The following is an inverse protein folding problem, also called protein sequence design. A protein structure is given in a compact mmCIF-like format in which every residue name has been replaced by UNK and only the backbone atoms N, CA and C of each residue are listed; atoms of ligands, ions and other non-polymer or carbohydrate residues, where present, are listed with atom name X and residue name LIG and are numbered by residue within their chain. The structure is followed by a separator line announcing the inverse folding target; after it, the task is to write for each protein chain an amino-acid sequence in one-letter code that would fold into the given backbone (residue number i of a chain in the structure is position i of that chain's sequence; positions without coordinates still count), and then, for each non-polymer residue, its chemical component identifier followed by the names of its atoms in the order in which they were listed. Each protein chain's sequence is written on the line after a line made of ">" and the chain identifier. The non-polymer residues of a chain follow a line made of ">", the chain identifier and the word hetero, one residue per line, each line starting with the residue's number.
data_IF_028404304163
#
_entry.id   IF_028404304163
#
_cell.length_a   1.000
_cell.length_b   1.000
_cell.length_c   1.000
_cell.angle_alpha   90.00
_cell.angle_beta   90.00
_cell.angle_gamma   90.00
#
_symmetry.space_group_name_H-M   'P 1'
#
loop_
_entity.id
_entity.type
_entity.pdbx_description
1 polymer ?
#
# COMPACT_ATOMS: atom_id res chain seq x y z
N UNK A 1 -10.31 -49.24 -20.44
CA UNK A 1 -10.75 -48.21 -19.72
C UNK A 1 -10.43 -46.93 -19.19
N UNK A 2 -10.92 -46.12 -19.63
CA UNK A 2 -10.07 -44.89 -19.27
C UNK A 2 -10.70 -44.98 -17.64
N UNK A 3 -9.80 -44.97 -16.67
CA UNK A 3 -9.58 -44.43 -15.19
C UNK A 3 -10.66 -43.24 -14.92
N UNK A 4 -11.46 -42.94 -14.65
CA UNK A 4 -11.65 -41.01 -15.13
C UNK A 4 -11.24 -41.12 -13.47
N UNK A 5 -10.05 -39.71 -13.87
CA UNK A 5 -9.33 -39.33 -12.74
C UNK A 5 -10.27 -38.83 -11.31
N UNK A 6 -9.90 -38.55 -10.28
CA UNK A 6 -11.28 -38.02 -8.99
C UNK A 6 -10.33 -36.42 -9.37
N UNK A 7 -11.53 -35.88 -8.81
CA UNK A 7 -11.93 -33.88 -8.53
C UNK A 7 -10.69 -33.83 -8.04
N UNK A 8 -9.95 -34.09 -7.46
CA UNK A 8 -8.83 -33.77 -6.48
C UNK A 8 -7.45 -33.88 -7.15
N UNK A 9 -7.65 -34.80 -8.34
CA UNK A 9 -6.28 -35.43 -8.83
C UNK A 9 -6.41 -34.82 -10.00
N UNK A 10 -7.07 -34.25 -10.90
CA UNK A 10 -7.53 -33.15 -11.55
C UNK A 10 -7.30 -31.75 -11.39
N UNK A 11 -7.62 -31.69 -10.06
CA UNK A 11 -6.84 -30.23 -9.55
C UNK A 11 -5.97 -29.93 -9.33
N UNK A 12 -4.91 -31.10 -8.90
CA UNK A 12 -3.05 -31.33 -8.03
C UNK A 12 -2.58 -31.05 -9.95
N UNK A 13 -3.04 -31.94 -10.97
CA UNK A 13 -2.56 -32.10 -12.37
C UNK A 13 -2.18 -30.83 -12.83
N UNK A 14 -4.05 -30.27 -12.54
CA UNK A 14 -4.32 -28.47 -13.43
C UNK A 14 -2.92 -27.59 -12.57
N UNK A 15 -2.85 -27.56 -11.66
CA UNK A 15 -2.06 -26.48 -10.59
C UNK A 15 -0.43 -27.18 -11.14
N UNK A 16 -0.01 -28.04 -11.10
CA UNK A 16 1.46 -28.64 -11.55
C UNK A 16 1.50 -28.63 -13.22
N UNK A 17 0.66 -28.19 -14.35
CA UNK A 17 0.32 -28.15 -14.94
C UNK A 17 0.47 -26.41 -15.48
N UNK A 18 -0.23 -25.31 -14.46
CA UNK A 18 -0.07 -23.73 -14.46
C UNK A 18 1.14 -23.46 -13.70
N UNK A 19 1.72 -24.27 -12.78
CA UNK A 19 2.98 -24.17 -12.71
C UNK A 19 4.38 -23.93 -14.12
N UNK A 20 4.06 -25.41 -14.66
CA UNK A 20 5.22 -25.58 -16.16
C UNK A 20 4.41 -24.43 -17.26
N UNK A 21 3.74 -23.87 -17.91
CA UNK A 21 3.31 -22.93 -18.11
C UNK A 21 3.61 -21.63 -17.81
N UNK A 22 3.56 -21.39 -16.22
CA UNK A 22 4.18 -20.02 -15.50
C UNK A 22 5.73 -20.14 -15.55
N UNK A 23 6.15 -21.39 -15.46
CA UNK A 23 7.78 -21.20 -15.66
C UNK A 23 8.12 -20.84 -16.71
N UNK A 24 7.10 -21.14 -17.68
CA UNK A 24 7.85 -20.88 -19.68
C UNK A 24 7.36 -18.96 -19.58
N UNK A 25 6.16 -18.66 -18.75
CA UNK A 25 6.24 -17.31 -18.58
C UNK A 25 7.30 -16.23 -18.04
N UNK A 26 7.59 -14.88 -19.36
CA UNK A 26 8.26 -14.37 -18.58
C UNK A 26 7.78 -13.10 -18.18
N UNK A 27 7.99 -13.15 -16.77
CA UNK A 27 7.97 -11.83 -15.32
C UNK A 27 9.03 -10.73 -16.07
N UNK A 28 8.19 -9.66 -15.90
CA UNK A 28 9.11 -8.29 -16.34
C UNK A 28 8.74 -7.57 -14.64
N UNK A 29 9.88 -7.22 -13.86
CA UNK A 29 9.55 -6.44 -12.82
C UNK A 29 10.14 -4.91 -13.17
N UNK A 30 9.54 -4.42 -12.43
CA UNK A 30 9.86 -2.47 -12.82
C UNK A 30 11.43 -2.51 -12.40
N UNK A 31 11.80 -1.69 -13.48
CA UNK A 31 12.69 -0.84 -13.29
C UNK A 31 13.46 -0.72 -11.95
N UNK A 32 12.77 0.34 -10.61
CA UNK A 32 12.73 0.81 -9.75
C UNK A 32 13.56 -0.24 -8.98
N UNK A 33 12.65 -1.84 -8.63
CA UNK A 33 12.74 -3.08 -8.01
C UNK A 33 14.07 -2.96 -7.94
N UNK A 34 14.93 -3.05 -9.66
CA UNK A 34 16.52 -3.61 -9.45
C UNK A 34 17.15 -2.51 -8.78
N UNK A 35 16.73 -1.25 -9.48
CA UNK A 35 17.73 0.17 -8.78
C UNK A 35 17.58 -0.05 -6.88
N UNK A 36 16.87 -0.28 -6.29
CA UNK A 36 16.48 -0.47 -4.58
C UNK A 36 17.36 -1.64 -4.46
N UNK A 37 17.79 -2.51 -5.40
CA UNK A 37 18.63 -3.94 -4.70
C UNK A 37 20.05 -3.21 -5.48
N UNK A 38 20.52 -2.10 -6.22
CA UNK A 38 21.77 -1.66 -6.77
C UNK A 38 21.90 -2.13 -7.94
N UNK A 39 21.05 -2.78 -8.91
CA UNK A 39 21.14 -3.56 -10.14
C UNK A 39 20.96 -2.41 -11.12
N UNK A 40 22.38 -1.65 -11.39
CA UNK A 40 22.37 -0.87 -12.47
C UNK A 40 23.40 -0.81 -13.50
N UNK A 41 23.47 -0.77 -14.80
CA UNK A 41 24.27 -0.90 -16.21
C UNK A 41 23.53 0.49 -17.23
N UNK A 42 24.75 0.92 -17.05
CA UNK A 42 24.90 2.04 -18.57
C UNK A 42 25.19 1.33 -19.78
N UNK A 43 25.81 0.12 -20.09
CA UNK A 43 25.78 -0.52 -20.84
C UNK A 43 24.72 -0.53 -22.64
N UNK A 44 25.77 -0.03 -23.62
CA UNK A 44 24.45 0.26 -24.93
C UNK A 44 23.83 -0.82 -25.34
N UNK A 45 23.92 -2.06 -25.05
CA UNK A 45 23.21 -2.96 -25.06
C UNK A 45 21.88 -3.07 -24.36
N UNK A 46 20.93 -2.79 -25.04
CA UNK A 46 20.03 -3.32 -24.90
C UNK A 46 19.25 -4.53 -25.39
N UNK A 47 18.51 -5.64 -24.61
CA UNK A 47 17.98 -6.52 -24.66
C UNK A 47 16.89 -6.86 -24.34
N UNK A 48 15.85 -7.40 -24.99
CA UNK A 48 14.65 -7.76 -24.36
C UNK A 48 14.31 -9.17 -23.69
N UNK A 49 15.53 -9.53 -23.83
CA UNK A 49 15.63 -11.16 -23.55
C UNK A 49 15.25 -11.72 -24.79
N UNK A 50 15.20 -13.16 -24.64
CA UNK A 50 13.94 -13.84 -25.67
C UNK A 50 12.84 -13.95 -25.80
N UNK A 51 12.38 -13.55 -26.88
CA UNK A 51 10.90 -13.38 -27.38
C UNK A 51 10.25 -14.35 -26.87
N UNK A 52 9.63 -14.68 -25.81
CA UNK A 52 9.05 -15.40 -24.41
C UNK A 52 7.42 -14.76 -24.11
N UNK A 53 6.47 -15.68 -24.30
CA UNK A 53 5.13 -15.27 -24.04
C UNK A 53 5.29 -14.77 -22.28
N UNK A 54 4.91 -13.32 -22.20
CA UNK A 54 4.76 -12.66 -21.08
C UNK A 54 3.72 -13.04 -20.00
N UNK A 55 3.92 -13.21 -19.08
CA UNK A 55 2.73 -13.07 -17.77
C UNK A 55 1.99 -11.45 -18.25
N UNK A 56 0.41 -11.18 -18.63
CA UNK A 56 -0.20 -10.70 -18.71
C UNK A 56 -1.70 -10.98 -18.28
N UNK A 57 -1.88 -9.92 -18.16
CA UNK A 57 -3.67 -9.91 -17.02
C UNK A 57 -3.28 -10.20 -15.72
N UNK A 58 -4.22 -11.39 -15.22
CA UNK A 58 -4.14 -11.93 -13.62
C UNK A 58 -3.16 -12.80 -13.30
N UNK A 59 -2.47 -12.52 -12.36
CA UNK A 59 -1.17 -13.68 -11.99
C UNK A 59 -2.00 -14.85 -11.20
N UNK A 60 -2.10 -16.02 -11.87
CA UNK A 60 -2.94 -16.87 -11.05
C UNK A 60 -2.15 -17.46 -9.81
N UNK A 61 -1.21 -16.89 -9.48
CA UNK A 61 -0.34 -17.33 -8.36
C UNK A 61 -0.82 -16.48 -7.41
N UNK A 62 -1.68 -15.06 -7.23
CA UNK A 62 -2.07 -14.58 -6.61
C UNK A 62 -3.38 -14.99 -6.49
N UNK A 63 -4.66 -14.71 -5.14
CA UNK A 63 -5.89 -15.03 -4.82
C UNK A 63 -6.52 -14.18 -5.74
N UNK A 64 -7.22 -14.65 -6.51
CA UNK A 64 -8.17 -14.34 -7.92
C UNK A 64 -8.91 -13.20 -7.32
N UNK A 65 -8.58 -11.45 -7.78
CA UNK A 65 -9.46 -10.46 -7.58
C UNK A 65 -10.80 -10.20 -7.76
N UNK A 66 -11.81 -10.11 -7.49
CA UNK A 66 -13.27 -9.81 -8.07
C UNK A 66 -13.49 -8.78 -9.12
N UNK A 67 -14.51 -8.93 -10.09
CA UNK A 67 -14.53 -8.34 -11.10
C UNK A 67 -14.57 -6.90 -11.23
N UNK A 68 -15.11 -6.53 -9.55
CA UNK A 68 -15.40 -4.96 -8.97
C UNK A 68 -14.84 -5.12 -8.09
N UNK A 69 -13.29 -5.08 -7.70
CA UNK A 69 -12.29 -4.97 -6.95
C UNK A 69 -12.75 -3.66 -5.99
N UNK A 70 -13.19 -4.14 -4.17
CA UNK A 70 -13.47 -3.13 -3.31
C UNK A 70 -12.16 -2.96 -2.28
N UNK A 71 -12.62 -2.09 -2.09
CA UNK A 71 -10.65 -1.41 -0.92
C UNK A 71 -10.42 -2.85 0.04
N UNK A 72 -11.68 -3.47 0.45
CA UNK A 72 -11.71 -4.45 1.49
C UNK A 72 -10.93 -5.72 0.36
N UNK A 73 -11.62 -5.94 -0.39
CA UNK A 73 -10.62 -7.10 -1.24
C UNK A 73 -8.83 -6.81 -1.72
N UNK A 74 -8.44 -5.22 -1.86
CA UNK A 74 -6.89 -5.24 -1.60
C UNK A 74 -6.13 -5.37 -0.53
N UNK A 75 -7.27 -5.48 0.38
CA UNK A 75 -6.82 -5.59 1.90
C UNK A 75 -6.54 -7.37 2.28
N UNK A 76 -8.01 -7.72 2.02
CA UNK A 76 -8.00 -9.36 1.44
C UNK A 76 -6.71 -10.01 1.31
N UNK A 77 -6.44 -9.38 -0.36
CA UNK A 77 -5.98 -9.91 -1.40
C UNK A 77 -4.60 -9.65 -1.69
N UNK A 78 -3.95 -8.55 -1.58
CA UNK A 78 -3.35 -7.85 -2.06
C UNK A 78 -1.77 -6.85 -0.99
N UNK A 79 -2.72 -6.53 -0.24
CA UNK A 79 -1.84 -6.21 1.08
C UNK A 79 -1.21 -7.03 2.29
N UNK A 80 -1.52 -8.08 2.52
CA UNK A 80 -1.28 -9.06 3.09
C UNK A 80 0.71 -9.46 3.00
N UNK A 81 1.30 -9.76 4.20
CA UNK A 81 1.26 -10.05 5.62
C UNK A 81 1.06 -8.65 6.07
N UNK A 82 1.50 -7.20 5.44
CA UNK A 82 2.26 -5.93 6.45
C UNK A 82 0.66 -5.18 6.55
N UNK A 83 -0.27 -6.19 6.01
CA UNK A 83 -1.72 -4.76 6.49
C UNK A 83 -2.38 -5.14 7.66
N UNK A 84 -1.26 -5.23 8.70
CA UNK A 84 -1.83 -5.41 10.23
C UNK A 84 -1.33 -3.74 10.82
N UNK A 85 -0.47 -3.73 10.77
CA UNK A 85 -0.03 -2.49 10.64
C UNK A 85 -1.38 -1.25 10.25
N UNK A 86 -1.67 -1.55 8.99
CA UNK A 86 -2.57 -1.01 8.71
C UNK A 86 -3.71 -0.19 10.01
N UNK A 87 -4.36 -1.54 10.26
CA UNK A 87 -5.18 -2.11 11.12
C UNK A 87 -5.00 -1.91 12.30
N UNK A 88 -3.90 -2.30 12.92
CA UNK A 88 -3.68 -1.67 14.33
C UNK A 88 -3.95 -0.10 14.46
N UNK A 89 -3.40 0.73 13.65
CA UNK A 89 -3.30 1.93 13.50
C UNK A 89 -4.59 2.72 13.20
N UNK A 90 -5.54 2.21 12.73
CA UNK A 90 -6.91 2.24 12.94
C UNK A 90 -7.84 1.90 13.87
N UNK A 91 -7.30 0.71 14.86
CA UNK A 91 -7.96 0.44 16.01
C UNK A 91 -7.68 1.31 17.40
N UNK A 92 -6.48 1.44 17.47
CA UNK A 92 -5.86 2.94 18.10
C UNK A 92 -6.59 4.36 17.83
N UNK A 93 -6.58 4.44 16.57
CA UNK A 93 -7.47 5.82 16.28
C UNK A 93 -8.95 5.71 16.88
N UNK A 94 -9.72 4.66 16.54
CA UNK A 94 -11.00 4.37 17.25
C UNK A 94 -10.80 4.70 19.15
N UNK A 95 -10.05 3.56 19.49
CA UNK A 95 -9.74 3.42 20.91
C UNK A 95 -9.10 4.84 21.63
N UNK A 96 -8.82 5.99 20.62
CA UNK A 96 -8.05 7.32 21.29
C UNK A 96 -9.05 8.35 20.99
N UNK A 97 -11.08 7.68 20.39
CA UNK A 97 -11.65 8.58 20.23
C UNK A 97 -11.47 9.45 18.98
N UNK A 98 -10.58 9.55 17.95
CA UNK A 98 -10.68 10.59 16.67
C UNK A 98 -11.68 10.18 15.96
N UNK A 99 -12.20 11.46 14.93
CA UNK A 99 -13.35 11.04 13.92
C UNK A 99 -12.89 9.88 12.89
N UNK A 100 -14.47 8.92 12.69
CA UNK A 100 -14.09 8.18 11.99
C UNK A 100 -13.28 8.82 10.53
N UNK A 101 -13.53 9.89 9.86
CA UNK A 101 -12.86 10.31 8.69
C UNK A 101 -11.16 10.17 9.10
N UNK A 102 -10.62 10.54 10.18
CA UNK A 102 -9.42 10.30 10.52
C UNK A 102 -8.70 8.88 11.05
N UNK A 103 -10.11 7.68 11.52
CA UNK A 103 -9.73 6.30 11.47
C UNK A 103 -9.52 5.81 10.16
N UNK A 104 -10.35 6.54 9.48
CA UNK A 104 -10.09 5.61 8.14
C UNK A 104 -8.79 6.48 7.49
N UNK A 105 -7.99 7.76 7.73
CA UNK A 105 -6.92 8.04 7.39
C UNK A 105 -5.51 7.24 8.04
N UNK A 106 -6.10 6.73 9.13
CA UNK A 106 -5.16 6.06 10.16
C UNK A 106 -4.71 4.46 9.63
N UNK A 107 -6.37 3.97 8.82
CA UNK A 107 -6.70 2.97 7.90
C UNK A 107 -5.56 2.97 6.72
N UNK A 108 -5.73 3.77 6.19
CA UNK A 108 -4.91 4.02 5.11
C UNK A 108 -3.03 4.83 4.97
N UNK A 109 -2.97 5.53 5.93
CA UNK A 109 -1.70 6.39 5.94
C UNK A 109 -0.59 5.61 4.99
N UNK A 110 -0.47 4.59 5.31
CA UNK A 110 1.10 3.58 4.56
C UNK A 110 0.88 3.16 3.31
N UNK A 111 -0.76 2.37 2.86
CA UNK A 111 -0.93 2.31 2.43
C UNK A 111 -0.08 1.83 0.80
N UNK A 112 1.00 2.86 0.68
CA UNK A 112 2.10 2.92 -0.37
C UNK A 112 3.58 1.98 0.22
N UNK A 113 3.46 2.27 1.28
CA UNK A 113 4.22 1.23 1.67
C UNK A 113 4.31 -0.28 1.92
N UNK A 114 2.93 -0.56 2.43
CA UNK A 114 2.55 -2.07 2.10
C UNK A 114 2.29 -1.82 0.58
N UNK A 115 2.00 -1.55 -0.32
CA UNK A 115 1.55 -2.25 -1.64
C UNK A 115 2.18 -1.40 -2.51
N UNK A 116 2.55 -0.34 -2.29
CA UNK A 116 3.44 0.30 -3.61
C UNK A 116 4.53 0.59 -3.54
N UNK A 117 5.15 1.97 -3.72
CA UNK A 117 6.26 2.80 -3.41
C UNK A 117 6.60 2.93 -1.75
N UNK A 118 7.66 2.36 -1.36
CA UNK A 118 8.36 2.75 -0.03
C UNK A 118 8.66 4.37 -0.57
N UNK A 119 9.85 4.84 -1.21
CA UNK A 119 10.10 6.06 -1.18
C UNK A 119 8.85 7.04 -1.40
N UNK A 120 8.94 7.97 -0.93
CA UNK A 120 7.74 9.02 -0.41
C UNK A 120 6.33 8.36 -0.72
N UNK A 121 6.09 7.61 0.57
CA UNK A 121 5.25 6.87 0.59
C UNK A 121 3.83 7.70 0.61
N UNK A 122 4.02 8.70 1.42
CA UNK A 122 2.83 9.64 2.06
C UNK A 122 2.80 10.57 0.54
N UNK A 123 3.18 10.54 0.00
CA UNK A 123 2.79 11.26 -1.29
C UNK A 123 2.20 10.07 -2.33
N UNK A 124 2.99 9.31 -3.08
CA UNK A 124 2.05 8.45 -3.64
C UNK A 124 0.84 7.71 -2.99
N UNK A 125 0.82 7.31 -1.78
CA UNK A 125 -0.43 6.91 -0.80
C UNK A 125 -1.53 8.54 -0.84
N UNK A 126 -1.03 9.78 -0.82
CA UNK A 126 -2.04 10.50 -0.74
C UNK A 126 -2.94 10.83 -2.03
N UNK A 127 -1.71 11.00 -3.02
CA UNK A 127 -2.28 10.68 -5.01
C UNK A 127 -3.30 9.89 -5.08
N UNK A 128 -3.01 8.60 -4.82
CA UNK A 128 -3.88 7.51 -5.21
C UNK A 128 -4.99 7.16 -4.10
N UNK A 129 -5.14 7.89 -2.86
CA UNK A 129 -6.38 8.53 -2.26
C UNK A 129 -7.38 9.09 -2.73
N UNK A 130 -6.66 10.16 -3.30
CA UNK A 130 -7.20 11.46 -3.12
C UNK A 130 -8.50 11.26 -3.58
N UNK A 131 -8.70 11.03 -4.97
CA UNK A 131 -10.14 11.04 -5.70
C UNK A 131 -11.35 10.13 -4.86
N UNK A 132 -11.08 9.40 -3.78
CA UNK A 132 -11.58 8.25 -3.30
C UNK A 132 -12.03 8.75 -1.47
N UNK A 133 -10.91 9.81 -1.16
CA UNK A 133 -11.39 10.31 0.13
C UNK A 133 -11.52 11.73 0.22
N UNK A 134 -12.08 12.24 1.48
CA UNK A 134 -11.77 14.01 1.75
C UNK A 134 -10.65 14.23 1.75
N UNK A 135 -10.41 16.00 1.51
CA UNK A 135 -9.40 16.54 1.13
C UNK A 135 -8.40 16.51 2.11
N UNK A 136 -9.43 16.52 3.02
CA UNK A 136 -8.18 16.60 4.69
C UNK A 136 -7.00 15.16 4.90
N UNK A 137 -8.58 14.29 4.60
CA UNK A 137 -7.72 12.69 4.61
C UNK A 137 -6.75 12.42 3.71
N UNK A 138 -6.54 12.83 2.36
CA UNK A 138 -5.78 12.93 1.17
C UNK A 138 -4.72 13.71 1.51
N UNK A 139 -4.79 15.13 2.25
CA UNK A 139 -3.76 15.77 2.76
C UNK A 139 -2.93 15.69 4.09
N UNK A 140 -3.77 15.23 5.07
CA UNK A 140 -2.93 14.41 6.05
C UNK A 140 -2.43 12.92 6.23
N UNK A 141 -2.52 11.99 4.95
CA UNK A 141 -1.99 11.25 4.54
C UNK A 141 -0.98 11.47 3.75
N UNK A 142 -0.51 12.35 2.80
CA UNK A 142 0.30 13.18 2.22
C UNK A 142 1.67 13.66 3.35
N UNK A 143 0.84 14.88 4.46
CA UNK A 143 2.00 15.64 5.53
C UNK A 143 2.52 14.55 6.44
N UNK A 144 1.95 13.35 6.69
CA UNK A 144 2.42 12.30 7.89
C UNK A 144 3.60 11.96 7.71
N UNK A 145 4.21 11.60 6.35
CA UNK A 145 5.58 11.44 5.83
C UNK A 145 6.24 12.41 6.22
N UNK A 146 6.32 14.00 6.26
CA UNK A 146 7.04 14.61 6.95
C UNK A 146 6.72 15.45 8.04
N UNK A 147 5.79 15.16 8.95
CA UNK A 147 5.84 14.89 10.17
C UNK A 147 6.44 14.29 11.13
N UNK A 148 6.73 12.93 10.45
CA UNK A 148 7.28 11.72 11.23
C UNK A 148 7.95 11.78 11.98
N UNK A 149 8.94 12.93 11.17
CA UNK A 149 10.53 13.17 11.73
C UNK A 149 10.37 14.69 12.74
N UNK A 150 9.39 15.09 13.16
CA UNK A 150 9.63 16.51 13.94
C UNK A 150 9.19 16.11 14.97
N UNK A 151 9.18 16.36 16.76
CA UNK A 151 8.57 15.85 17.73
C UNK A 151 7.59 17.38 17.85
N UNK A 152 6.50 16.70 18.69
CA UNK A 152 5.44 18.14 18.83
C UNK A 152 4.70 17.49 20.71
N UNK A 153 5.65 18.65 20.98
CA UNK A 153 5.35 18.44 22.53
C UNK A 153 3.63 18.52 22.91
N UNK A 154 3.18 19.34 22.06
CA UNK A 154 1.37 19.65 22.44
C UNK A 154 1.14 18.57 22.20
N UNK A 155 1.25 17.23 21.91
CA UNK A 155 0.48 15.98 21.99
C UNK A 155 1.39 14.89 22.41
N UNK A 156 2.47 15.20 22.96
CA UNK A 156 3.50 14.21 23.57
C UNK A 156 4.03 12.77 22.43
N UNK A 157 4.41 14.07 21.09
CA UNK A 157 4.84 13.28 19.87
C UNK A 157 6.57 13.11 20.06
N UNK A 158 7.14 12.46 20.77
CA UNK A 158 8.56 12.51 20.55
C UNK A 158 9.39 12.32 19.90
N UNK A 159 10.39 12.72 19.36
CA UNK A 159 11.33 11.92 18.26
C UNK A 159 11.17 10.07 18.21
N UNK A 160 10.64 9.17 17.21
CA UNK A 160 10.94 7.51 17.59
C UNK A 160 12.07 7.54 17.94
N UNK A 161 12.41 6.84 18.98
CA UNK A 161 13.63 6.32 19.39
C UNK A 161 13.88 5.19 18.17
N UNK A 162 13.46 4.38 17.35
CA UNK A 162 12.99 3.61 16.84
C UNK A 162 13.81 4.40 15.42
N UNK A 163 13.58 5.47 15.30
CA UNK A 163 13.94 6.16 14.02
C UNK A 163 15.22 6.75 13.91
N UNK A 164 16.00 7.23 15.27
CA UNK A 164 16.99 6.94 15.81
C UNK A 164 17.92 6.28 15.51
N UNK A 165 17.32 4.69 15.64
CA UNK A 165 18.31 3.17 15.78
C UNK A 165 18.15 2.80 13.74
N UNK A 166 17.63 3.60 13.44
CA UNK A 166 16.75 2.58 12.06
C UNK A 166 17.52 3.74 10.91
N UNK A 167 17.66 4.92 11.27
CA UNK A 167 18.60 6.20 10.11
C UNK A 167 19.52 6.05 10.28
N UNK A 168 20.24 6.26 11.87
CA UNK A 168 21.45 6.76 12.42
C UNK A 168 20.73 7.96 13.04
N UNK A 169 22.09 8.37 14.46
CA UNK A 169 22.44 9.31 14.89
C UNK A 169 22.43 11.09 14.36
N UNK A 170 23.11 10.24 12.90
CA UNK A 170 23.23 11.85 12.39
C UNK A 170 22.57 12.24 11.24
N UNK A 171 21.44 11.00 11.52
CA UNK A 171 20.92 11.30 9.90
C UNK A 171 19.52 12.62 10.47
N UNK A 172 19.98 13.35 8.91
CA UNK A 172 18.85 14.56 8.58
C UNK A 172 17.81 14.44 7.80
N UNK A 173 16.77 14.71 7.84
CA UNK A 173 15.98 15.08 6.85
C UNK A 173 16.30 15.51 5.61
N UNK A 174 15.93 14.93 4.90
CA UNK A 174 16.27 15.84 2.96
C UNK A 174 15.57 17.24 3.07
N UNK A 175 16.32 18.46 1.96
CA UNK A 175 15.75 19.40 2.32
C UNK A 175 14.20 20.18 1.82
N UNK A 176 13.84 19.12 1.33
CA UNK A 176 12.05 19.27 0.27
C UNK A 176 10.99 18.88 1.90
N UNK A 177 11.50 17.87 3.19
CA UNK A 177 10.94 17.31 4.22
C UNK A 177 10.82 18.45 4.88
N UNK A 178 11.88 19.11 5.00
CA UNK A 178 12.14 20.48 6.25
C UNK A 178 11.20 21.31 5.46
N UNK A 179 10.93 21.53 4.46
CA UNK A 179 10.13 22.85 3.49
C UNK A 179 8.60 21.92 3.79
N UNK A 180 8.13 21.07 3.54
CA UNK A 180 6.93 21.04 3.98
C UNK A 180 6.41 20.35 5.05
N UNK A 181 7.20 20.44 6.09
CA UNK A 181 6.93 20.34 7.86
C UNK A 181 6.82 22.07 8.04
N UNK A 182 7.68 22.47 7.33
CA UNK A 182 7.14 24.06 7.70
C UNK A 182 6.05 24.52 7.37
N UNK A 183 5.75 24.10 5.84
CA UNK A 183 4.41 24.37 5.23
C UNK A 183 3.05 23.90 6.40
N UNK A 184 3.07 22.74 6.64
CA UNK A 184 2.33 21.60 7.36
C UNK A 184 1.86 22.44 8.34
N UNK A 185 2.81 22.51 9.47
CA UNK A 185 2.90 23.46 10.85
C UNK A 185 2.42 24.46 10.84
N UNK A 186 1.67 25.33 9.52
CA UNK A 186 1.07 26.36 9.54
C UNK A 186 -0.34 26.06 8.84
N UNK A 187 -0.68 24.61 8.49
CA UNK A 187 -1.73 24.64 7.64
C UNK A 187 -3.10 24.09 8.28
N UNK A 188 -4.44 24.78 8.37
CA UNK A 188 -5.74 24.32 9.43
C UNK A 188 -5.18 22.65 9.67
N UNK A 189 -5.12 21.76 9.02
CA UNK A 189 -5.17 20.03 9.23
C UNK A 189 -3.63 19.85 9.69
N UNK A 190 -2.67 20.46 9.97
CA UNK A 190 -1.92 20.01 10.33
C UNK A 190 -1.93 18.79 11.79
N UNK A 191 -2.94 19.29 12.69
CA UNK A 191 -3.30 18.28 13.90
C UNK A 191 -4.05 16.60 13.42
N UNK A 192 -4.58 17.03 11.73
CA UNK A 192 -5.01 15.64 11.53
C UNK A 192 -3.74 15.16 10.88
N UNK A 193 -2.94 15.25 10.17
CA UNK A 193 -1.30 14.74 10.26
C UNK A 193 -0.90 13.91 11.36
N UNK A 194 -0.85 15.21 12.17
CA UNK A 194 -0.18 14.82 13.91
C UNK A 194 -0.64 13.64 14.25
N UNK A 195 -1.87 13.88 14.53
CA UNK A 195 -2.83 12.44 14.90
C UNK A 195 -2.35 10.75 14.45
N UNK A 196 -2.80 10.74 12.51
CA UNK A 196 -1.50 9.97 12.25
C UNK A 196 -0.53 9.31 12.72
N UNK A 197 0.46 10.20 12.57
CA UNK A 197 1.76 9.93 13.07
C UNK A 197 1.56 9.25 14.66
N UNK A 198 1.42 9.94 15.41
CA UNK A 198 0.68 9.17 17.12
C UNK A 198 0.25 7.68 16.87
N UNK A 199 -1.14 7.39 16.37
CA UNK A 199 -1.49 6.32 15.79
C UNK A 199 -0.97 5.07 15.15
N UNK A 200 0.70 5.85 14.11
CA UNK A 200 1.47 5.02 13.48
C UNK A 200 2.33 4.31 14.25
N UNK A 201 2.71 5.25 15.03
CA UNK A 201 4.33 4.75 15.92
C UNK A 201 4.03 3.37 17.31
N UNK A 202 2.36 2.96 17.60
CA UNK A 202 2.16 2.19 18.68
C UNK A 202 1.71 1.19 17.64
N UNK A 203 1.43 0.75 16.69
CA UNK A 203 0.81 -0.16 15.50
C UNK A 203 1.78 -1.29 14.82
N UNK A 204 2.43 -1.76 15.70
CA UNK A 204 3.46 -2.94 15.29
C UNK A 204 3.46 -4.17 16.56
N UNK A 205 2.63 -4.50 17.02
CA UNK A 205 2.36 -5.41 18.17
C UNK A 205 2.42 -6.58 17.86
N UNK A 206 3.00 -7.22 17.99
CA UNK A 206 3.08 -9.08 17.17
C UNK A 206 1.47 -9.82 17.70
N UNK A 207 1.69 -9.56 18.91
CA UNK A 207 0.33 -10.07 19.24
C UNK A 207 -1.05 -10.11 19.17
N UNK A 208 -1.18 -8.67 18.47
CA UNK A 208 -2.46 -7.92 18.28
C UNK A 208 -3.14 -8.30 16.40
N UNK A 209 -3.92 -8.73 16.99
CA UNK A 209 -4.44 -8.99 15.29
C UNK A 209 -5.84 -8.34 15.02
N UNK A 210 -6.15 -7.87 14.04
CA UNK A 210 -6.89 -6.34 13.90
C UNK A 210 -7.68 -7.29 12.78
N UNK A 211 -8.84 -7.14 12.62
CA UNK A 211 -9.97 -7.67 11.39
C UNK A 211 -10.03 -6.24 10.50
N UNK A 212 -9.98 -6.66 9.03
CA UNK A 212 -10.67 -5.30 8.28
C UNK A 212 -12.09 -5.35 8.34
N UNK A 213 -12.86 -6.15 8.34
CA UNK A 213 -14.01 -6.25 8.90
C UNK A 213 -14.93 -5.52 10.11
N UNK A 214 -13.57 -4.90 11.05
CA UNK A 214 -13.73 -3.99 12.02
C UNK A 214 -14.48 -2.16 11.44
N UNK A 215 -14.10 -2.58 10.44
CA UNK A 215 -13.60 -0.94 9.68
C UNK A 215 -14.63 -0.95 8.77
N UNK A 216 -15.60 -1.95 8.19
CA UNK A 216 -16.44 -2.05 7.11
C UNK A 216 -17.40 -1.01 7.06
N UNK A 217 -18.05 -0.81 8.21
CA UNK A 217 -18.38 0.50 8.08
C UNK A 217 -18.09 2.26 8.49
N UNK A 218 -16.61 2.33 8.30
CA UNK A 218 -15.93 3.23 8.47
C UNK A 218 -15.45 3.62 6.81
N UNK A 219 -15.11 2.51 6.20
CA UNK A 219 -14.79 2.24 4.87
C UNK A 219 -16.21 2.58 4.67
N UNK A 220 -17.13 2.14 4.12
CA UNK A 220 -18.47 2.35 3.39
C UNK A 220 -19.52 3.63 3.80
N UNK A 221 -18.83 4.80 4.86
CA UNK A 221 -19.56 5.86 4.88
C UNK A 221 -18.70 6.74 4.42
N UNK A 222 -16.73 6.69 4.11
CA UNK A 222 -15.82 7.67 4.25
C UNK A 222 -15.43 7.70 2.46
N UNK A 223 -14.99 6.18 2.42
CA UNK A 223 -14.52 5.80 1.22
C UNK A 223 -15.16 5.85 -0.04
N UNK A 224 -15.30 6.74 -0.96
CA UNK A 224 -15.85 6.64 -2.39
C UNK A 224 -15.86 5.73 -2.96
N UNK A 225 -16.48 4.41 -2.68
CA UNK A 225 -16.05 3.15 -3.55
C UNK A 225 -16.45 3.37 -5.00
N UNK A 226 -15.80 3.29 -6.04
CA UNK A 226 -16.14 3.28 -7.60
C UNK A 226 -17.19 2.13 -7.85
N UNK A 227 -18.30 2.60 -8.58
CA UNK A 227 -19.39 1.11 -8.92
C UNK A 227 -18.79 0.27 -9.99
N UNK A 228 -17.94 0.54 -10.44
CA UNK A 228 -16.97 -0.10 -11.49
C UNK A 228 -15.93 -1.16 -10.83
N UNK A 229 -15.49 -0.77 -9.62
CA UNK A 229 -14.77 -1.12 -8.68
C UNK A 229 -13.52 -0.22 -9.10
N UNK A 230 -12.42 -0.94 -7.73
CA UNK A 230 -10.96 -0.15 -8.20
C UNK A 230 -10.14 -0.01 -9.16
N UNK A 231 -9.70 0.68 -10.02
CA UNK A 231 -8.98 0.38 -10.95
C UNK A 231 -9.63 0.36 -12.42
N UNK A 232 -11.04 0.32 -12.61
CA UNK A 232 -11.92 -0.06 -13.35
C UNK A 232 -12.36 1.43 -13.88
N UNK A 233 -12.81 2.25 -12.83
CA UNK A 233 -12.73 3.25 -12.40
C UNK A 233 -12.10 4.38 -13.68
N UNK A 234 -12.52 5.62 -14.35
CA UNK A 234 -11.80 6.90 -14.98
C UNK A 234 -11.11 8.14 -13.67
N UNK A 235 -10.50 7.69 -13.02
CA UNK A 235 -10.10 8.33 -11.94
C UNK A 235 -8.35 8.53 -12.83
N UNK A 236 -8.24 9.58 -11.80
CA UNK A 236 -6.71 9.63 -12.44
C UNK A 236 -5.74 8.74 -11.46
N UNK A 237 -6.50 7.84 -10.54
CA UNK A 237 -5.46 6.72 -9.87
C UNK A 237 -5.95 5.64 -10.50
N UNK A 238 -6.83 5.40 -11.26
CA UNK A 238 -6.96 4.31 -11.57
C UNK A 238 -6.48 2.61 -11.88
N UNK A 239 -5.20 3.53 -12.26
CA UNK A 239 -3.88 2.84 -13.06
C UNK A 239 -2.90 2.23 -11.69
N UNK A 240 -2.83 3.09 -11.03
CA UNK A 240 -1.97 2.40 -9.48
C UNK A 240 -3.03 1.27 -8.40
N UNK A 241 -4.63 1.47 -8.81
CA UNK A 241 -5.11 0.07 -8.33
C UNK A 241 -4.46 -0.88 -9.51
N UNK A 242 -4.91 -0.68 -10.60
CA UNK A 242 -4.69 -1.95 -11.61
C UNK A 242 -2.94 -2.29 -11.43
N UNK A 243 -2.15 -1.53 -10.93
CA UNK A 243 -0.65 -2.07 -10.65
C UNK A 243 -0.92 -2.89 -9.71
N UNK A 244 -1.37 -2.57 -8.51
CA UNK A 244 -1.41 -3.44 -7.50
C UNK A 244 -2.48 -4.76 -7.84
N UNK A 245 -3.61 -4.61 -8.45
CA UNK A 245 -4.51 -5.73 -8.97
C UNK A 245 -3.24 -6.94 -10.03
N UNK A 246 -2.78 -6.11 -10.45
CA UNK A 246 -1.68 -6.80 -11.33
C UNK A 246 -0.31 -6.41 -11.67
N UNK A 247 0.76 -7.18 -10.85
CA UNK A 247 1.89 -6.30 -10.52
C UNK A 247 3.17 -6.71 -11.70
N UNK A 248 2.84 -7.54 -12.34
CA UNK A 248 3.45 -8.24 -13.17
C UNK A 248 2.58 -7.75 -14.92
N UNK A 249 1.87 -7.22 -14.76
CA UNK A 249 1.51 -6.97 -16.26
C UNK A 249 1.93 -5.75 -16.98
N UNK A 250 2.02 -5.57 -18.03
CA UNK A 250 2.88 -4.76 -19.12
C UNK A 250 2.51 -3.69 -19.57
N UNK A 251 0.89 -3.46 -19.12
CA UNK A 251 0.31 -2.04 -19.85
C UNK A 251 -0.52 -1.85 -18.46
#
# INVERSE_FOLDING_TARGET
>A
MAQTKGISEQAEELEFRQMQELGELMIYRSQINKLADGEWDDSPEFSLGPLKQSLMGEDPRLPQMPEKPTLVDFFNLRFGPSKQHLLQSAALGVKNGLSEKMVLACLLHDVSVIAFFRPDHGYWGGQMLEPYVDEEVAWAIRMHQALRFFPDESVGYEYPEAYAKRFGADYQVEPYIQRDYDYARSHKWYMSARMICLNDLYAFDPDVEVQVEDFEDIIGRHFRQPEEGLGNDSSPAAHMWRTLRRPANAL
#
